data_IF_917783955692
#
_entry.id   IF_917783955692
#
_cell.length_a   1.000
_cell.length_b   1.000
_cell.length_c   1.000
_cell.angle_alpha   90.00
_cell.angle_beta   90.00
_cell.angle_gamma   90.00
#
_symmetry.space_group_name_H-M   'P 1'
#
loop_
_entity.id
_entity.type
_entity.pdbx_description
1 polymer ?
#
# COMPACT_ATOMS: atom_id res chain seq x y z
N UNK A 1 -0.70 33.72 -0.25
CA UNK A 1 1.22 34.56 0.18
C UNK A 1 1.96 33.23 0.34
N UNK A 2 1.69 32.78 1.12
CA UNK A 2 2.91 31.19 1.84
C UNK A 2 2.57 30.42 0.43
N UNK A 3 1.02 29.89 -0.13
CA UNK A 3 1.82 28.66 -1.02
C UNK A 3 1.98 29.56 -2.63
N UNK A 4 1.75 30.83 -2.84
CA UNK A 4 2.54 30.70 -3.96
C UNK A 4 3.97 30.97 -4.02
N UNK A 5 4.64 31.42 -2.78
CA UNK A 5 5.84 30.74 -2.26
C UNK A 5 6.38 29.63 -2.75
N UNK A 6 5.72 28.90 -2.05
CA UNK A 6 5.98 27.41 -2.47
C UNK A 6 6.03 26.62 -3.55
N UNK A 7 5.28 27.82 -4.94
CA UNK A 7 5.21 27.35 -6.04
C UNK A 7 6.64 27.92 -6.69
N UNK A 8 6.54 29.27 -6.32
CA UNK A 8 7.68 29.73 -7.15
C UNK A 8 9.23 29.67 -6.74
N UNK A 9 9.23 28.59 -5.41
CA UNK A 9 10.75 28.24 -5.46
C UNK A 9 10.28 26.83 -5.01
N UNK A 10 10.18 26.16 -5.80
CA UNK A 10 9.96 24.87 -6.36
C UNK A 10 9.87 23.89 -5.55
N UNK A 11 9.43 24.21 -4.41
CA UNK A 11 9.17 23.64 -3.08
C UNK A 11 8.27 22.29 -3.52
N UNK A 12 7.14 22.59 -3.93
CA UNK A 12 5.88 21.20 -4.33
C UNK A 12 6.00 21.75 -6.23
N UNK A 13 5.42 20.84 -6.77
CA UNK A 13 5.33 20.44 -8.10
C UNK A 13 4.57 21.19 -8.91
N UNK A 14 3.37 21.73 -8.37
CA UNK A 14 2.14 22.61 -8.64
C UNK A 14 1.16 23.00 -7.76
N UNK A 15 0.39 23.27 -8.24
CA UNK A 15 -0.94 23.87 -7.30
C UNK A 15 -2.23 23.07 -7.45
N UNK A 16 -1.42 21.78 -7.76
CA UNK A 16 -2.09 20.55 -7.83
C UNK A 16 -1.30 19.49 -7.12
N UNK A 17 0.16 19.52 -6.73
CA UNK A 17 0.92 18.43 -5.96
C UNK A 17 0.15 17.81 -4.67
N UNK A 18 0.22 17.04 -4.60
CA UNK A 18 -0.77 15.74 -3.57
C UNK A 18 -0.45 16.25 -1.85
N UNK A 19 0.83 17.05 -1.97
CA UNK A 19 0.94 17.77 -0.27
C UNK A 19 0.13 18.79 -0.35
N UNK A 20 -0.09 19.99 -1.15
CA UNK A 20 -0.63 21.02 -1.21
C UNK A 20 -1.95 20.95 -0.48
N UNK A 21 -2.27 22.06 0.36
CA UNK A 21 -3.74 22.12 1.06
C UNK A 21 -5.01 22.89 0.05
N UNK A 22 -4.78 22.46 -1.37
CA UNK A 22 -5.58 22.85 -2.39
C UNK A 22 -6.68 22.11 -2.66
N UNK A 23 -7.70 22.32 -3.41
CA UNK A 23 -8.95 21.06 -3.94
C UNK A 23 -8.45 20.30 -4.93
N UNK A 24 -7.62 20.85 -5.75
CA UNK A 24 -7.06 20.29 -6.82
C UNK A 24 -5.75 19.40 -6.31
N UNK A 25 -4.78 19.53 -5.03
CA UNK A 25 -4.34 18.52 -4.47
C UNK A 25 -4.60 17.51 -3.92
N UNK A 26 -5.75 17.95 -3.48
CA UNK A 26 -6.39 16.79 -2.54
C UNK A 26 -7.15 15.86 -3.44
N UNK A 27 -7.81 16.22 -4.72
CA UNK A 27 -8.03 15.43 -5.29
C UNK A 27 -6.84 14.67 -5.95
N UNK A 28 -5.87 15.15 -6.47
CA UNK A 28 -4.82 14.41 -7.47
C UNK A 28 -4.35 13.22 -5.96
N UNK A 29 -4.05 14.16 -5.10
CA UNK A 29 -3.67 12.98 -4.17
C UNK A 29 -5.23 11.70 -3.63
N UNK A 30 -5.89 11.84 -4.41
CA UNK A 30 -7.11 10.72 -4.13
C UNK A 30 -8.03 11.04 -3.04
N UNK A 31 -7.99 12.05 -2.41
CA UNK A 31 -9.36 12.16 -1.66
C UNK A 31 -10.59 12.28 -2.08
N UNK A 32 -11.72 11.54 -1.85
CA UNK A 32 -13.17 11.87 -2.38
C UNK A 32 -13.82 12.66 -2.28
N UNK A 33 -14.97 13.47 -3.37
CA UNK A 33 -15.50 14.43 -2.74
C UNK A 33 -16.42 14.25 -1.18
N UNK A 34 -17.22 13.06 -1.80
CA UNK A 34 -17.46 12.46 -0.03
C UNK A 34 -16.78 12.46 0.93
N UNK A 35 -15.65 11.83 1.27
CA UNK A 35 -14.80 12.52 2.75
C UNK A 35 -14.69 13.64 2.87
N UNK A 36 -14.71 14.84 2.02
CA UNK A 36 -14.46 15.80 2.10
C UNK A 36 -15.71 16.72 2.94
N UNK A 37 -16.84 16.28 2.33
CA UNK A 37 -18.32 16.83 2.63
C UNK A 37 -18.61 16.30 4.03
N UNK A 38 -18.46 15.00 4.72
CA UNK A 38 -18.25 14.32 5.61
C UNK A 38 -17.46 14.83 6.63
N UNK A 39 -16.39 15.63 6.54
CA UNK A 39 -15.48 16.03 6.73
C UNK A 39 -15.98 17.38 7.48
N UNK A 40 -16.17 18.11 6.38
CA UNK A 40 -17.06 19.52 6.82
C UNK A 40 -18.30 19.08 7.72
N UNK A 41 -18.96 18.10 7.76
CA UNK A 41 -20.10 18.24 8.28
C UNK A 41 -19.45 18.10 10.12
N UNK A 42 -18.73 17.10 10.28
CA UNK A 42 -18.60 16.38 11.00
C UNK A 42 -18.10 17.72 12.14
N UNK A 43 -17.03 18.89 11.33
CA UNK A 43 -16.34 19.99 12.35
C UNK A 43 -17.10 21.02 12.74
N UNK A 44 -18.45 21.34 11.81
CA UNK A 44 -19.21 21.70 11.99
C UNK A 44 -19.13 23.04 11.99
N UNK A 45 -19.88 24.78 12.24
CA UNK A 45 -20.18 25.70 11.60
C UNK A 45 -20.09 26.53 12.81
N UNK A 46 -18.51 27.06 13.37
CA UNK A 46 -18.71 27.93 14.74
C UNK A 46 -18.00 29.13 14.70
N UNK A 47 -18.38 29.96 15.68
CA UNK A 47 -18.16 31.78 15.63
C UNK A 47 -16.53 31.61 15.60
N UNK A 48 -16.23 30.64 16.58
CA UNK A 48 -14.45 30.79 17.49
C UNK A 48 -13.58 29.70 16.38
N UNK A 49 -12.58 30.69 16.46
CA UNK A 49 -11.18 30.02 15.79
C UNK A 49 -11.05 28.48 16.42
N UNK A 50 -10.38 27.52 15.31
CA UNK A 50 -10.75 26.34 15.40
C UNK A 50 -9.30 25.77 14.75
N UNK A 51 -8.09 24.89 15.59
CA UNK A 51 -7.47 24.23 14.64
C UNK A 51 -8.05 22.59 14.97
N UNK A 52 -8.34 22.26 13.50
CA UNK A 52 -8.51 21.07 13.38
C UNK A 52 -7.44 20.55 13.11
N UNK A 53 -7.70 18.81 13.83
CA UNK A 53 -6.28 18.03 13.26
C UNK A 53 -6.94 17.63 11.74
N UNK A 54 -5.93 17.44 11.47
CA UNK A 54 -5.70 16.52 10.04
C UNK A 54 -6.09 14.57 10.21
N UNK A 55 -5.93 14.48 10.81
CA UNK A 55 -6.28 12.61 11.55
C UNK A 55 -7.74 12.56 11.14
N UNK A 56 -8.74 14.12 11.87
CA UNK A 56 -10.10 13.83 11.24
C UNK A 56 -10.35 13.65 9.88
N UNK A 57 -9.82 14.24 9.13
CA UNK A 57 -10.17 14.57 7.76
C UNK A 57 -9.69 12.73 6.91
N UNK A 58 -8.70 12.39 7.48
CA UNK A 58 -8.16 10.81 7.10
C UNK A 58 -8.86 10.06 7.59
N UNK A 59 -9.70 10.08 8.71
CA UNK A 59 -10.87 9.41 9.28
C UNK A 59 -11.60 9.14 8.26
N UNK A 60 -12.22 10.46 7.84
CA UNK A 60 -13.48 10.49 6.92
C UNK A 60 -13.11 9.73 5.43
N UNK A 61 -11.73 9.95 5.31
CA UNK A 61 -11.55 9.31 3.41
C UNK A 61 -10.80 7.94 4.11
N UNK A 62 -10.20 7.08 5.18
CA UNK A 62 -10.55 5.80 5.51
C UNK A 62 -11.82 5.12 5.70
N UNK A 63 -12.84 5.64 6.30
CA UNK A 63 -14.21 5.16 6.50
C UNK A 63 -14.98 5.17 4.77
N UNK A 64 -14.76 6.07 4.28
CA UNK A 64 -15.11 6.15 2.80
C UNK A 64 -14.44 5.51 1.85
N UNK A 65 -13.15 5.29 2.18
CA UNK A 65 -12.18 4.22 0.91
C UNK A 65 -12.47 2.49 1.37
N UNK A 66 -12.75 2.73 2.72
CA UNK A 66 -13.13 1.21 3.26
C UNK A 66 -14.04 0.40 2.81
N UNK A 67 -14.86 1.06 2.30
CA UNK A 67 -16.39 0.99 1.16
C UNK A 67 -16.54 0.73 0.06
N UNK A 68 -15.50 1.26 -0.55
CA UNK A 68 -15.51 1.93 -2.28
C UNK A 68 -14.43 1.52 -3.01
N UNK A 69 -13.05 1.66 -2.02
CA UNK A 69 -12.06 0.97 -2.57
C UNK A 69 -11.60 -0.54 -3.27
N UNK A 70 -11.50 -0.67 -4.30
CA UNK A 70 -10.82 -2.10 -4.34
C UNK A 70 -9.60 -2.76 -3.64
N UNK A 71 -9.33 -3.70 -3.28
CA UNK A 71 -7.90 -4.43 -2.42
C UNK A 71 -7.23 -4.80 -3.37
N UNK A 72 -6.13 -4.43 -3.73
CA UNK A 72 -5.18 -4.92 -4.64
C UNK A 72 -3.87 -5.35 -3.96
N UNK A 73 -3.24 -6.89 -4.45
CA UNK A 73 -1.94 -6.74 -3.84
C UNK A 73 -0.94 -6.50 -4.72
N UNK A 74 0.03 -5.67 -3.83
CA UNK A 74 1.30 -4.93 -4.42
C UNK A 74 2.53 -4.90 -3.55
N UNK A 75 3.74 -5.33 -4.12
CA UNK A 75 4.91 -5.48 -2.81
C UNK A 75 5.51 -4.49 -3.00
N UNK A 76 6.12 -3.56 -2.01
CA UNK A 76 6.79 -2.38 -2.11
C UNK A 76 8.17 -2.85 -1.91
N UNK A 77 8.97 -3.35 -0.53
CA UNK A 77 10.08 -3.70 -0.73
C UNK A 77 10.26 -5.55 -0.94
N UNK A 78 10.35 -5.58 -2.27
CA UNK A 78 10.07 -6.95 -2.95
C UNK A 78 11.43 -7.88 -2.34
N UNK A 79 10.89 -9.12 -1.70
CA UNK A 79 12.16 -10.37 -1.39
C UNK A 79 11.21 -11.40 -2.36
N UNK A 80 12.17 -11.95 -2.74
CA UNK A 80 12.17 -13.03 -3.29
C UNK A 80 11.40 -14.55 -2.53
N UNK A 81 10.69 -15.28 -3.38
CA UNK A 81 10.00 -16.26 -2.85
C UNK A 81 10.28 -17.67 -3.94
N UNK A 82 11.06 -18.38 -3.88
CA UNK A 82 10.82 -19.59 -4.67
C UNK A 82 10.29 -21.01 -4.19
N UNK A 83 9.07 -21.73 -4.46
CA UNK A 83 8.54 -22.69 -4.12
C UNK A 83 9.27 -23.77 -4.77
N UNK A 84 10.24 -24.57 -4.05
CA UNK A 84 11.02 -25.57 -4.38
C UNK A 84 10.04 -26.59 -4.82
N UNK A 85 8.77 -26.93 -4.06
CA UNK A 85 7.77 -27.93 -4.72
C UNK A 85 6.73 -27.85 -5.64
N UNK A 86 6.69 -26.76 -6.06
CA UNK A 86 5.96 -26.20 -7.29
C UNK A 86 6.49 -26.68 -8.82
N UNK A 87 5.62 -26.70 -9.84
CA UNK A 87 6.23 -27.35 -10.44
C UNK A 87 6.85 -26.40 -11.67
N UNK A 88 7.73 -25.87 -12.05
CA UNK A 88 8.61 -24.62 -13.35
C UNK A 88 7.44 -24.86 -14.06
N UNK A 89 7.61 -23.08 -14.87
CA UNK A 89 6.50 -22.24 -15.67
C UNK A 89 4.56 -23.29 -15.61
N UNK A 90 4.70 -24.00 -14.71
CA UNK A 90 2.92 -23.73 -13.78
C UNK A 90 2.72 -22.47 -13.27
N UNK A 91 1.53 -21.85 -13.62
CA UNK A 91 0.71 -21.18 -13.42
C UNK A 91 -0.66 -21.28 -13.01
N UNK A 92 -1.11 -21.39 -11.78
CA UNK A 92 -2.79 -21.12 -11.05
C UNK A 92 -2.91 -20.61 -11.03
N UNK A 93 -4.75 -19.81 -11.55
CA UNK A 93 -5.24 -18.38 -11.03
C UNK A 93 -6.28 -18.48 -9.67
N UNK A 94 -5.96 -17.96 -8.88
CA UNK A 94 -6.60 -17.72 -7.51
C UNK A 94 -7.82 -16.81 -7.31
N UNK A 95 -8.90 -17.59 -7.26
CA UNK A 95 -9.26 -16.39 -6.86
C UNK A 95 -9.82 -15.59 -6.00
N UNK A 96 -9.77 -14.38 -5.60
CA UNK A 96 -9.76 -13.15 -4.26
C UNK A 96 -10.90 -12.31 -4.79
N UNK A 97 -11.43 -11.82 -3.81
CA UNK A 97 -12.57 -10.85 -3.51
C UNK A 97 -11.95 -9.34 -3.66
N UNK A 98 -12.52 -8.61 -4.34
CA UNK A 98 -12.09 -7.17 -4.67
C UNK A 98 -12.56 -6.47 -3.20
N UNK A 99 -13.52 -6.62 -2.85
CA UNK A 99 -14.07 -5.81 -1.37
C UNK A 99 -14.69 -6.65 -0.57
N UNK A 100 -14.29 -6.84 1.06
CA UNK A 100 -14.97 -7.55 1.57
C UNK A 100 -16.12 -6.68 2.21
N UNK A 101 -16.32 -5.49 2.63
CA UNK A 101 -17.17 -4.62 2.76
C UNK A 101 -18.11 -3.76 1.94
N UNK A 102 -18.26 -4.18 -0.07
CA UNK A 102 -18.91 -4.33 -0.26
C UNK A 102 -19.69 -5.75 -1.02
N UNK A 103 -20.79 -5.54 -0.58
CA UNK A 103 -21.65 -6.95 -1.26
C UNK A 103 -21.92 -6.52 -2.62
N UNK A 104 -21.23 -7.58 -3.25
CA UNK A 104 -21.21 -8.08 -4.56
C UNK A 104 -20.20 -6.96 -5.42
N UNK A 105 -18.71 -6.87 -4.65
CA UNK A 105 -17.56 -6.14 -5.10
C UNK A 105 -16.81 -7.27 -6.12
N UNK A 106 -17.34 -8.36 -6.36
CA UNK A 106 -16.72 -9.26 -7.02
C UNK A 106 -15.60 -9.97 -6.96
N UNK A 107 -15.00 -10.53 -7.75
CA UNK A 107 -14.09 -11.46 -7.66
C UNK A 107 -12.52 -11.63 -8.90
N UNK A 108 -11.60 -11.52 -8.75
CA UNK A 108 -10.44 -11.32 -9.63
C UNK A 108 -9.64 -12.43 -9.63
N UNK A 109 -8.99 -12.91 -10.04
CA UNK A 109 -8.31 -13.89 -10.56
C UNK A 109 -6.20 -13.68 -10.13
N UNK A 110 -5.79 -14.34 -9.21
CA UNK A 110 -4.51 -13.23 -9.22
C UNK A 110 -3.65 -15.16 -9.49
N UNK A 111 -2.66 -14.76 -10.48
CA UNK A 111 -1.62 -15.60 -11.17
C UNK A 111 -0.84 -15.83 -9.50
N UNK A 112 -1.07 -17.84 -9.82
CA UNK A 112 0.45 -17.89 -8.65
C UNK A 112 1.08 -19.06 -9.30
N UNK A 113 2.14 -18.32 -9.14
CA UNK A 113 3.43 -19.47 -9.79
C UNK A 113 4.80 -19.87 -9.03
N UNK A 114 5.42 -20.62 -9.14
CA UNK A 114 6.55 -21.22 -8.58
C UNK A 114 7.37 -19.81 -7.69
N UNK A 115 7.77 -18.69 -8.51
CA UNK A 115 8.57 -17.54 -8.06
C UNK A 115 7.81 -16.57 -7.77
N UNK A 116 7.29 -16.08 -6.72
CA UNK A 116 7.10 -14.79 -5.98
C UNK A 116 7.76 -13.62 -4.93
N UNK A 117 7.12 -12.58 -5.35
CA UNK A 117 7.49 -11.76 -4.33
C UNK A 117 6.74 -11.39 -3.16
N UNK A 118 7.17 -11.37 -1.85
CA UNK A 118 6.48 -10.61 -0.71
C UNK A 118 7.27 -9.63 -0.36
N UNK A 119 6.55 -8.60 0.93
CA UNK A 119 7.57 -7.77 1.36
C UNK A 119 8.62 -8.39 2.10
N UNK A 120 9.39 -7.26 2.25
CA UNK A 120 10.47 -8.07 3.04
C UNK A 120 10.50 -8.12 4.25
N UNK A 121 9.64 -6.91 4.99
CA UNK A 121 9.08 -6.84 6.33
C UNK A 121 8.18 -7.96 6.74
N UNK A 122 7.83 -8.98 5.70
CA UNK A 122 7.73 -10.21 5.76
C UNK A 122 8.27 -12.12 6.16
N UNK A 123 9.69 -11.14 6.42
CA UNK A 123 10.45 -12.14 6.29
C UNK A 123 11.30 -11.80 7.63
N UNK A 124 11.56 -12.40 9.22
CA UNK A 124 12.49 -12.20 10.29
C UNK A 124 13.76 -13.45 10.34
N UNK A 125 14.30 -13.55 10.61
CA UNK A 125 15.27 -14.46 10.72
C UNK A 125 15.07 -15.11 12.73
N UNK A 126 15.31 -13.45 12.93
CA UNK A 126 14.75 -13.67 14.52
C UNK A 126 13.79 -12.81 14.96
N UNK A 127 12.50 -13.52 14.82
CA UNK A 127 11.51 -13.19 15.22
C UNK A 127 10.80 -13.32 16.43
N UNK A 128 10.42 -11.76 17.17
CA UNK A 128 10.24 -11.75 17.98
C UNK A 128 8.64 -12.34 18.37
N UNK A 129 7.94 -13.39 19.86
CA UNK A 129 7.38 -13.58 20.15
C UNK A 129 5.91 -13.51 19.89
N UNK A 130 5.56 -12.41 19.28
CA UNK A 130 4.28 -11.78 18.55
C UNK A 130 4.34 -11.30 16.89
N UNK A 131 5.21 -11.99 16.60
CA UNK A 131 5.63 -12.00 14.84
C UNK A 131 5.49 -13.13 14.24
N UNK A 132 4.44 -12.92 13.37
CA UNK A 132 3.42 -14.06 12.74
C UNK A 132 3.46 -14.32 11.45
N UNK A 133 4.64 -13.93 11.19
CA UNK A 133 5.10 -13.86 9.36
C UNK A 133 5.79 -14.65 9.25
N UNK A 134 6.47 -14.87 8.42
CA UNK A 134 7.66 -15.69 7.68
C UNK A 134 8.50 -15.62 8.49
N UNK A 135 9.63 -17.19 9.10
CA UNK A 135 10.97 -16.68 9.49
C UNK A 135 11.24 -18.28 9.36
N UNK A 136 12.70 -18.51 9.67
CA UNK A 136 13.45 -19.79 9.05
C UNK A 136 12.78 -21.13 10.05
N UNK A 137 12.26 -22.17 9.28
CA UNK A 137 11.40 -23.35 9.04
C UNK A 137 9.73 -22.43 9.78
N UNK A 138 9.53 -21.53 9.98
CA UNK A 138 8.30 -20.91 10.15
C UNK A 138 7.36 -20.80 8.50
N UNK A 139 5.91 -20.84 9.37
CA UNK A 139 5.04 -21.32 8.14
C UNK A 139 4.01 -20.00 8.46
N UNK A 140 3.65 -19.45 6.99
CA UNK A 140 2.65 -18.29 6.65
C UNK A 140 1.45 -18.93 5.32
N UNK A 141 0.50 -17.54 5.63
CA UNK A 141 -0.58 -18.23 4.65
C UNK A 141 -0.31 -17.10 3.67
N UNK A 142 -0.27 -17.59 2.74
CA UNK A 142 -0.72 -16.28 1.41
C UNK A 142 -1.66 -15.72 0.97
N UNK A 143 -2.47 -14.65 1.16
CA UNK A 143 -3.51 -14.27 0.90
C UNK A 143 -4.20 -14.86 -0.15
N UNK A 144 -4.94 -15.27 -0.17
CA UNK A 144 -6.25 -16.59 -1.69
C UNK A 144 -5.46 -17.15 -2.32
N UNK A 145 -4.31 -17.62 -1.65
CA UNK A 145 -3.15 -18.47 -1.80
C UNK A 145 -2.92 -20.21 -1.41
N UNK A 146 -1.72 -20.49 -0.89
CA UNK A 146 -1.66 -21.80 -0.10
C UNK A 146 -0.76 -21.15 1.20
N UNK A 147 -0.97 -21.80 1.94
CA UNK A 147 0.23 -21.99 2.61
C UNK A 147 1.48 -22.50 2.82
N UNK A 148 2.55 -21.54 3.15
CA UNK A 148 4.30 -22.00 2.45
C UNK A 148 4.58 -22.07 4.25
N UNK A 149 5.90 -22.76 4.01
CA UNK A 149 6.77 -22.98 4.85
C UNK A 149 8.56 -22.22 4.43
N UNK A 150 9.08 -21.53 5.32
CA UNK A 150 10.61 -20.96 5.06
C UNK A 150 11.53 -22.54 5.63
N UNK A 151 11.92 -23.13 3.93
CA UNK A 151 13.08 -24.32 4.27
C UNK A 151 14.63 -23.52 4.27
N UNK A 152 14.92 -22.54 3.44
CA UNK A 152 16.08 -22.46 3.45
C UNK A 152 16.37 -20.57 3.16
N UNK A 153 17.20 -19.90 3.45
CA UNK A 153 17.09 -18.51 3.68
C UNK A 153 18.48 -18.34 2.66
N UNK A 154 18.71 -17.53 1.65
CA UNK A 154 20.09 -17.27 0.73
C UNK A 154 20.31 -15.48 1.45
N UNK A 155 21.56 -15.62 1.07
CA UNK A 155 21.89 -14.52 1.18
C UNK A 155 23.00 -14.16 0.55
N UNK A 156 23.43 -12.56 0.45
CA UNK A 156 24.58 -12.16 -0.73
C UNK A 156 26.02 -12.49 0.59
N UNK A 157 26.70 -11.60 -0.31
CA UNK A 157 28.37 -11.65 0.49
C UNK A 157 28.26 -10.67 2.08
N UNK A 158 27.30 -9.51 1.71
CA UNK A 158 27.06 -8.43 2.69
C UNK A 158 26.35 -9.07 3.90
N UNK A 159 25.41 -10.47 3.76
CA UNK A 159 24.94 -11.03 4.52
C UNK A 159 23.27 -10.63 4.45
N UNK A 160 23.24 -9.46 3.05
CA UNK A 160 22.02 -9.68 3.05
C UNK A 160 20.45 -10.42 2.56
N UNK A 161 19.17 -10.90 2.93
CA UNK A 161 18.70 -12.04 2.71
C UNK A 161 18.14 -11.32 1.09
N UNK A 162 17.99 -12.50 0.05
CA UNK A 162 18.50 -12.09 -1.25
C UNK A 162 16.84 -13.07 -1.92
N UNK A 163 16.45 -13.96 -1.30
CA UNK A 163 15.85 -15.38 -1.90
C UNK A 163 15.48 -16.02 -0.49
N UNK A 164 13.90 -16.45 -0.44
CA UNK A 164 13.62 -17.55 0.44
C UNK A 164 13.02 -18.62 -0.51
N UNK A 165 13.40 -19.76 0.06
CA UNK A 165 13.00 -21.38 -0.45
C UNK A 165 12.05 -21.57 0.17
N UNK A 166 11.29 -21.63 0.14
CA UNK A 166 9.54 -22.63 0.56
C UNK A 166 9.15 -23.65 -0.04
N UNK A 167 8.97 -24.53 0.64
CA UNK A 167 7.79 -25.57 0.31
C UNK A 167 6.49 -25.19 0.75
N UNK A 168 5.64 -25.60 -0.53
CA UNK A 168 4.01 -24.94 -0.56
C UNK A 168 3.16 -26.23 0.01
N UNK A 169 1.79 -26.36 0.79
CA UNK A 169 1.06 -27.60 0.80
C UNK A 169 0.06 -27.28 -0.20
N UNK A 170 -0.48 -28.25 -0.73
CA UNK A 170 -0.94 -28.41 -2.04
C UNK A 170 -2.58 -28.26 -1.38
N UNK A 171 -3.17 -28.75 -0.18
CA UNK A 171 -4.43 -29.33 0.14
C UNK A 171 -4.26 -27.98 1.33
N UNK A 172 -4.07 -27.27 1.08
CA UNK A 172 -3.93 -25.51 1.64
C UNK A 172 -4.49 -24.30 1.30
N UNK A 173 -5.28 -24.88 -0.08
CA UNK A 173 -5.68 -23.40 -0.88
C UNK A 173 -6.61 -23.19 0.08
N UNK A 174 -6.55 -21.87 0.01
CA UNK A 174 -7.59 -20.76 0.58
C UNK A 174 -9.08 -21.10 -0.24
N UNK A 175 -10.02 -21.10 0.58
CA UNK A 175 -11.44 -21.38 0.21
C UNK A 175 -11.90 -23.11 0.35
N UNK A 176 -10.32 -23.67 -0.08
CA UNK A 176 -10.55 -25.38 -0.18
C UNK A 176 -9.74 -25.96 1.04
N UNK A 177 -9.14 -25.38 1.78
CA UNK A 177 -8.28 -26.25 3.01
C UNK A 177 -8.45 -27.48 3.77
N UNK A 178 -7.76 -28.26 3.52
CA UNK A 178 -7.77 -29.70 4.01
C UNK A 178 -6.67 -29.97 4.69
N UNK A 179 -5.99 -29.23 5.13
CA UNK A 179 -4.46 -29.60 5.32
C UNK A 179 -4.32 -30.17 6.58
N UNK A 180 -5.60 -29.12 7.58
CA UNK A 180 -5.51 -29.24 9.00
C UNK A 180 -4.34 -28.37 9.57
N UNK A 181 -3.82 -27.48 8.62
CA UNK A 181 -2.75 -26.73 8.70
C UNK A 181 -3.35 -25.15 9.52
N UNK A 182 -2.53 -25.03 10.85
CA UNK A 182 -2.95 -23.69 11.16
C UNK A 182 -1.76 -22.54 11.40
N UNK A 183 -1.63 -21.13 10.82
CA UNK A 183 -0.98 -20.40 10.83
C UNK A 183 -1.85 -19.05 11.01
N UNK A 184 -0.45 -18.39 11.78
CA UNK A 184 -1.54 -17.13 12.63
C UNK A 184 -1.52 -16.19 11.73
N UNK A 185 -0.68 -15.78 10.86
CA UNK A 185 -0.49 -14.77 9.85
C UNK A 185 -0.66 -15.24 8.40
N UNK A 186 -1.23 -14.02 7.78
CA UNK A 186 -1.05 -13.99 6.22
C UNK A 186 -0.73 -12.91 5.72
N UNK A 187 -0.38 -12.76 4.52
CA UNK A 187 0.46 -11.63 4.08
C UNK A 187 0.43 -11.81 2.36
N UNK A 188 0.32 -10.81 1.89
CA UNK A 188 0.13 -10.31 0.41
C UNK A 188 0.89 -10.73 0.08
N UNK A 189 1.43 -11.37 -1.73
CA UNK A 189 2.10 -11.60 -2.59
C UNK A 189 1.78 -11.02 -4.18
N UNK A 190 2.82 -11.43 -4.70
CA UNK A 190 2.39 -11.24 -6.22
C UNK A 190 3.53 -12.02 -7.15
N UNK A 191 2.54 -12.58 -7.83
CA UNK A 191 3.68 -13.70 -8.80
C UNK A 191 4.73 -13.00 -9.47
N UNK A 192 6.08 -13.42 -9.48
CA UNK A 192 7.04 -12.46 -10.28
C UNK A 192 6.95 -12.62 -11.99
N UNK A 193 6.77 -13.89 -12.43
CA UNK A 193 6.34 -13.73 -13.53
C UNK A 193 5.57 -12.99 -14.32
N UNK A 194 4.52 -12.50 -13.44
CA UNK A 194 3.45 -11.66 -14.03
C UNK A 194 3.25 -10.03 -13.41
N UNK A 195 3.91 -9.84 -12.48
CA UNK A 195 4.30 -8.91 -11.75
C UNK A 195 4.31 -7.68 -12.92
N UNK A 196 3.30 -6.57 -12.02
CA UNK A 196 3.25 -5.21 -13.06
C UNK A 196 4.58 -4.70 -12.07
N UNK A 197 5.50 -4.06 -12.93
CA UNK A 197 6.61 -2.93 -12.39
C UNK A 197 5.81 -1.53 -12.29
N UNK A 198 5.86 -0.86 -11.20
CA UNK A 198 5.02 0.36 -10.86
C UNK A 198 5.61 1.21 -10.10
N UNK A 199 5.45 2.46 -10.39
CA UNK A 199 5.83 3.51 -9.33
C UNK A 199 5.05 3.90 -8.27
N UNK A 200 5.19 4.00 -7.28
CA UNK A 200 4.63 4.33 -5.53
C UNK A 200 4.74 5.62 -4.98
N UNK A 201 4.26 6.70 -5.07
CA UNK A 201 4.60 8.14 -4.37
C UNK A 201 4.09 7.63 -3.20
N UNK A 202 4.62 8.35 -2.13
CA UNK A 202 5.01 8.06 -0.36
C UNK A 202 4.84 9.38 0.12
N UNK A 203 3.65 10.02 0.08
CA UNK A 203 3.21 11.33 0.79
C UNK A 203 3.44 11.38 1.97
N UNK A 204 4.35 12.58 2.86
CA UNK A 204 3.53 12.94 4.45
C UNK A 204 2.99 14.16 4.68
N UNK A 205 2.52 14.38 5.67
CA UNK A 205 2.32 15.70 5.88
C UNK A 205 3.72 17.08 5.02
N UNK A 206 3.29 17.99 4.37
CA UNK A 206 4.32 19.16 3.72
C UNK A 206 5.22 19.64 4.73
N UNK A 207 4.87 20.04 6.39
CA UNK A 207 5.11 20.54 7.51
C UNK A 207 5.19 19.42 8.66
N UNK A 208 6.45 19.49 9.40
CA UNK A 208 6.18 18.44 10.34
C UNK A 208 5.66 19.79 11.67
N UNK A 209 5.65 20.64 11.69
CA UNK A 209 5.11 21.56 12.85
C UNK A 209 3.37 21.67 12.87
N UNK A 210 2.58 21.33 13.55
CA UNK A 210 1.08 21.07 13.29
C UNK A 210 0.37 22.26 13.41
N UNK A 211 1.14 23.61 14.01
CA UNK A 211 0.37 24.79 13.89
C UNK A 211 1.08 25.49 13.33
N UNK A 212 1.22 25.90 12.04
CA UNK A 212 1.89 26.64 11.47
C UNK A 212 1.49 28.01 11.57
N UNK A 213 0.70 28.47 12.16
CA UNK A 213 0.02 29.84 12.69
C UNK A 213 0.83 30.26 13.85
N UNK A 214 1.48 29.48 14.39
CA UNK A 214 1.60 29.93 15.82
C UNK A 214 3.53 30.15 15.55
N UNK A 215 4.35 29.83 14.39
CA UNK A 215 5.87 29.72 14.41
C UNK A 215 6.23 31.10 14.00
N UNK A 216 7.49 31.43 14.65
CA UNK A 216 7.82 32.85 14.89
C UNK A 216 8.72 33.27 14.00
N UNK A 217 9.45 31.95 13.26
CA UNK A 217 10.33 31.75 11.82
C UNK A 217 10.07 31.62 10.64
N UNK A 218 10.92 31.18 9.86
CA UNK A 218 10.55 31.33 8.68
C UNK A 218 9.65 29.32 8.38
N UNK A 219 8.84 29.60 7.32
CA UNK A 219 7.62 28.10 7.65
C UNK A 219 8.62 27.27 6.68
N UNK A 220 9.50 27.81 6.38
CA UNK A 220 10.18 26.78 5.10
C UNK A 220 11.25 26.35 6.35
N UNK A 221 11.54 26.28 7.07
CA UNK A 221 12.27 25.29 8.31
C UNK A 221 11.54 24.52 8.78
N UNK A 222 10.08 24.45 9.33
CA UNK A 222 9.34 23.22 9.18
C UNK A 222 8.90 22.45 8.25
N UNK A 223 9.10 21.91 6.67
CA UNK A 223 9.07 21.47 5.68
C UNK A 223 9.49 20.39 6.07
N UNK A 224 8.84 19.31 5.78
CA UNK A 224 9.03 18.18 6.04
C UNK A 224 10.30 17.53 4.81
N UNK A 225 11.27 16.88 5.01
CA UNK A 225 12.25 16.40 4.01
C UNK A 225 12.04 14.91 3.80
N UNK A 226 10.43 14.55 4.46
CA UNK A 226 10.09 13.14 3.90
C UNK A 226 8.23 13.45 3.69
N UNK A 227 8.51 15.01 2.63
CA UNK A 227 7.27 14.61 2.78
C UNK A 227 6.80 14.19 1.43
N UNK A 228 7.83 13.22 0.74
CA UNK A 228 7.29 12.97 -0.46
C UNK A 228 8.62 11.64 -0.76
N UNK A 229 8.70 10.35 -0.64
CA UNK A 229 9.06 9.23 -0.97
C UNK A 229 8.95 8.40 -1.95
N UNK A 230 9.59 8.42 -3.43
CA UNK A 230 9.26 7.54 -4.51
C UNK A 230 10.08 6.37 -4.83
N UNK A 231 9.13 5.53 -4.56
CA UNK A 231 9.75 3.93 -5.12
C UNK A 231 9.42 3.53 -6.23
N UNK A 232 10.29 2.96 -6.90
CA UNK A 232 10.37 2.62 -7.93
C UNK A 232 10.43 1.01 -8.12
N UNK A 233 10.96 0.24 -7.38
CA UNK A 233 11.36 -1.06 -7.09
C UNK A 233 9.98 -1.58 -6.87
N UNK A 234 8.65 -1.78 -7.41
CA UNK A 234 7.51 -2.10 -6.82
C UNK A 234 6.53 -2.95 -7.60
N UNK A 235 5.91 -3.89 -7.31
CA UNK A 235 6.12 -5.26 -7.92
C UNK A 235 3.74 -5.34 -7.74
N UNK A 236 3.55 -4.82 -8.92
CA UNK A 236 1.84 -4.92 -8.21
C UNK A 236 1.52 -6.10 -9.12
N UNK A 237 0.04 -6.28 -8.79
CA UNK A 237 -0.53 -7.78 -9.33
C UNK A 237 -1.07 -6.87 -10.91
N UNK A 238 -1.33 -7.87 -11.46
CA UNK A 238 -1.63 -8.07 -13.46
C UNK A 238 -2.87 -7.00 -13.53
N UNK A 239 -4.22 -7.46 -12.38
CA UNK A 239 -5.23 -6.52 -12.97
C UNK A 239 -5.25 -5.20 -12.44
N UNK A 240 -4.73 -4.58 -12.16
CA UNK A 240 -3.83 -2.76 -12.10
C UNK A 240 -3.31 -2.45 -13.22
N UNK A 241 -3.39 -3.28 -14.46
CA UNK A 241 -2.59 -2.85 -15.94
C UNK A 241 -4.39 -1.95 -15.83
N UNK A 242 -5.36 -2.34 -16.06
CA UNK A 242 -7.04 -2.04 -16.59
C UNK A 242 -7.05 -0.68 -15.77
N UNK A 243 -6.14 -0.42 -14.68
CA UNK A 243 -6.47 0.68 -13.53
C UNK A 243 -6.61 2.28 -14.25
N UNK A 244 -8.15 2.70 -14.37
CA UNK A 244 -8.07 4.58 -14.95
C UNK A 244 -7.75 5.26 -13.44
N UNK A 245 -7.40 6.58 -14.29
CA UNK A 245 -7.67 7.88 -13.39
C UNK A 245 -9.14 7.58 -13.05
N UNK A 246 -9.15 8.42 -11.73
CA UNK A 246 -9.77 8.17 -10.80
C UNK A 246 -10.08 7.17 -9.69
N UNK A 247 -9.93 6.08 -10.16
CA UNK A 247 -9.92 4.34 -9.58
C UNK A 247 -8.78 4.47 -7.95
N UNK A 248 -9.29 3.84 -6.63
CA UNK A 248 -8.94 4.40 -5.98
C UNK A 248 -9.02 2.72 -5.79
N UNK A 249 -7.68 2.10 -4.51
CA UNK A 249 -7.32 0.85 -4.32
C UNK A 249 -7.00 0.54 -2.88
N UNK A 250 -7.43 0.07 -2.11
CA UNK A 250 -6.76 -0.40 -1.06
C UNK A 250 -5.33 -1.34 -1.77
N UNK A 251 -4.30 -0.91 -1.06
CA UNK A 251 -3.52 -1.55 -1.76
C UNK A 251 -3.41 -2.42 -0.16
N UNK A 252 -3.03 -3.96 -0.40
CA UNK A 252 -3.34 -4.53 1.10
C UNK A 252 -2.32 -4.55 2.21
N UNK A 253 -2.64 -4.25 3.24
CA UNK A 253 -1.37 -3.61 4.67
C UNK A 253 -0.98 -2.42 4.40
N UNK A 254 -0.71 -2.24 3.43
CA UNK A 254 -0.55 -1.17 2.93
C UNK A 254 -0.50 0.44 3.11
N UNK A 255 -2.27 0.60 2.98
CA UNK A 255 -2.46 1.70 2.49
C UNK A 255 -3.67 1.88 1.34
N UNK A 256 -4.73 3.25 1.45
CA UNK A 256 -5.07 3.73 0.16
C UNK A 256 -4.61 4.11 -0.73
N UNK A 257 -4.73 3.84 -2.11
CA UNK A 257 -3.34 5.07 -3.11
C UNK A 257 -4.65 4.88 -4.51
N UNK A 258 -4.38 5.98 -5.19
CA UNK A 258 -4.65 6.26 -6.69
C UNK A 258 -3.59 6.24 -7.63
N UNK A 259 -4.59 5.94 -8.79
CA UNK A 259 -3.98 6.57 -10.32
C UNK A 259 -3.43 7.64 -10.23
N UNK A 260 -2.14 8.31 -10.34
CA UNK A 260 -1.64 9.69 -10.97
C UNK A 260 -1.68 10.06 -12.24
N UNK A 261 -2.14 11.04 -12.75
CA UNK A 261 -2.11 11.92 -13.94
C UNK A 261 -0.69 11.56 -14.83
N UNK A 262 0.32 11.52 -13.71
CA UNK A 262 1.79 11.29 -14.50
C UNK A 262 1.85 9.87 -14.58
N UNK A 263 1.27 8.71 -14.96
CA UNK A 263 0.44 7.23 -15.10
C UNK A 263 0.53 7.62 -16.44
N UNK A 264 1.11 6.64 -17.55
CA UNK A 264 1.24 6.23 -19.11
C UNK A 264 1.15 4.88 -19.08
N UNK A 265 0.43 4.55 -20.59
CA UNK A 265 0.88 3.19 -20.85
C UNK A 265 1.64 2.23 -20.41
N UNK A 266 2.67 2.35 -20.21
CA UNK A 266 3.82 1.58 -20.17
C UNK A 266 4.32 1.82 -18.62
N UNK A 267 4.06 2.76 -18.00
CA UNK A 267 4.60 3.30 -16.71
C UNK A 267 2.85 4.09 -15.89
N UNK A 268 2.62 2.68 -14.97
CA UNK A 268 1.98 3.22 -14.18
C UNK A 268 2.38 3.97 -12.47
N UNK A 269 1.90 5.14 -12.13
CA UNK A 269 1.97 5.61 -10.98
C UNK A 269 1.33 6.22 -9.83
N UNK A 270 1.59 5.72 -8.79
CA UNK A 270 0.08 5.63 -8.04
C UNK A 270 0.61 6.42 -6.40
N UNK A 271 0.01 7.21 -6.75
CA UNK A 271 -0.15 7.68 -5.46
C UNK A 271 -0.85 6.96 -3.68
N UNK A 272 -0.02 7.31 -2.87
CA UNK A 272 -0.59 6.95 -1.53
C UNK A 272 -1.61 8.11 -1.01
N UNK A 273 -2.89 7.60 -1.33
CA UNK A 273 -3.80 8.75 -0.43
C UNK A 273 -3.74 8.82 1.01
N UNK A 274 -4.01 7.49 1.94
CA UNK A 274 -3.98 7.80 2.98
C UNK A 274 -3.69 6.10 3.68
N UNK A 275 -2.87 6.43 4.81
CA UNK A 275 -2.66 4.72 5.60
C UNK A 275 -3.72 4.15 5.73
N UNK A 276 -3.32 2.86 6.31
CA UNK A 276 -4.75 2.53 7.02
C UNK A 276 -4.75 2.35 8.14
N UNK A 277 -4.43 2.87 8.93
CA UNK A 277 -4.29 3.96 10.56
C UNK A 277 -3.76 5.14 10.32
N UNK A 278 -3.90 5.93 11.91
CA UNK A 278 -3.29 6.60 11.84
C UNK A 278 -1.71 6.33 12.23
N UNK A 279 -0.96 6.52 11.85
CA UNK A 279 0.67 6.53 12.42
C UNK A 279 0.33 7.84 13.66
N UNK A 280 0.50 7.33 14.73
CA UNK A 280 0.55 7.98 16.08
C UNK A 280 2.56 8.11 16.03
#
# INVERSE_FOLDING_TARGET
RKLLQLLNEKLVSGWDDPRMPTISGARRRGYTPEAIRDFCDRIGIAKRDNLIDLSLLEFCLREHLNKTAERRMVVFDPLKVVITNYEEGKTELMPTENNTETENAGVREMPFSRELWIERDDFMENPPKKYFRLSPGGMVRLKSGFIIKCDEVIKDSNGNVTELRCTYFPESRSGHDTSGLHVKGVIHWVSAAHALPVEVRMYEKLFVTEDMGAIEDDFKNHLNPNSLQVLTKVYAEPSLKEARLGDRFQFLRMGYFCLDLDSTKDKLVFNRTVTLRDSK
#
